data_IF_877295985672
#
_entry.id   IF_877295985672
#
_cell.length_a   1.000
_cell.length_b   1.000
_cell.length_c   1.000
_cell.angle_alpha   90.00
_cell.angle_beta   90.00
_cell.angle_gamma   90.00
#
_symmetry.space_group_name_H-M   'P 1'
#
loop_
_entity.id
_entity.type
_entity.pdbx_description
1 polymer ?
#
# COMPACT_ATOMS: atom_id res chain seq x y z
N UNK A 1 -65.43 92.40 -6.63
CA UNK A 1 -63.92 92.85 -7.16
C UNK A 1 -63.85 90.83 -7.62
N UNK A 2 -63.66 91.21 -8.50
CA UNK A 2 -62.70 91.60 -9.89
C UNK A 2 -61.40 90.89 -9.65
N UNK A 3 -60.74 89.68 -10.28
CA UNK A 3 -59.54 89.61 -10.56
C UNK A 3 -59.67 88.48 -11.71
N UNK A 4 -59.37 88.41 -12.54
CA UNK A 4 -59.18 87.28 -13.65
C UNK A 4 -57.82 87.79 -13.84
N UNK A 5 -56.73 86.11 -14.36
CA UNK A 5 -56.19 86.30 -15.33
C UNK A 5 -55.70 84.87 -15.66
N UNK A 6 -55.66 84.43 -16.91
CA UNK A 6 -55.07 83.58 -17.85
C UNK A 6 -54.52 82.10 -17.66
N UNK A 7 -54.68 81.32 -18.08
CA UNK A 7 -54.77 80.21 -18.59
C UNK A 7 -53.70 79.89 -19.43
N UNK A 8 -52.73 79.24 -19.26
CA UNK A 8 -51.68 79.01 -20.36
C UNK A 8 -50.88 77.53 -20.15
N UNK A 9 -51.67 76.52 -20.57
CA UNK A 9 -51.48 75.13 -20.98
C UNK A 9 -49.99 74.89 -21.11
N UNK A 10 -48.94 74.90 -20.08
CA UNK A 10 -47.51 74.51 -20.47
C UNK A 10 -47.04 72.98 -21.14
N UNK A 11 -47.24 73.19 -22.28
CA UNK A 11 -46.78 71.80 -23.01
C UNK A 11 -45.47 71.46 -22.61
N UNK A 12 -45.23 71.02 -21.51
CA UNK A 12 -43.92 70.12 -21.55
C UNK A 12 -43.36 69.34 -22.46
N UNK A 13 -42.67 69.22 -23.13
CA UNK A 13 -42.21 68.64 -24.45
C UNK A 13 -41.05 67.60 -23.21
N UNK A 14 -41.98 66.01 -23.55
CA UNK A 14 -41.31 65.34 -23.55
C UNK A 14 -39.83 64.80 -23.93
N UNK A 15 -38.51 65.30 -23.14
CA UNK A 15 -37.24 64.44 -23.51
C UNK A 15 -37.39 63.39 -23.60
N UNK A 16 -36.98 62.38 -24.65
CA UNK A 16 -37.21 61.41 -24.45
C UNK A 16 -35.40 60.60 -24.23
N UNK A 17 -35.23 60.35 -22.88
CA UNK A 17 -33.57 59.87 -22.25
C UNK A 17 -33.92 58.41 -22.97
N UNK A 18 -32.74 58.74 -24.31
CA UNK A 18 -32.64 57.48 -25.02
C UNK A 18 -31.65 56.59 -23.56
N UNK A 19 -32.08 55.48 -23.09
CA UNK A 19 -31.04 54.97 -22.20
C UNK A 19 -30.05 54.11 -23.27
N UNK A 20 -28.68 54.70 -23.16
CA UNK A 20 -27.71 54.16 -23.66
C UNK A 20 -27.18 53.18 -22.31
N UNK A 21 -27.62 51.81 -23.40
CA UNK A 21 -27.27 50.41 -23.09
C UNK A 21 -26.10 49.90 -23.02
N UNK A 22 -25.27 50.50 -22.23
CA UNK A 22 -23.75 50.65 -22.11
C UNK A 22 -23.53 49.07 -21.87
N UNK A 23 -22.95 48.45 -22.79
CA UNK A 23 -22.85 46.65 -23.23
C UNK A 23 -21.39 46.90 -22.68
N UNK A 24 -21.44 46.19 -21.68
CA UNK A 24 -19.73 46.22 -20.91
C UNK A 24 -18.43 45.64 -21.80
N UNK A 25 -18.17 46.38 -22.80
CA UNK A 25 -17.48 45.53 -23.40
C UNK A 25 -15.71 45.55 -22.75
N UNK A 26 -15.37 44.30 -22.23
CA UNK A 26 -14.72 44.55 -21.01
C UNK A 26 -13.49 43.37 -22.03
N UNK A 27 -12.50 43.89 -23.21
CA UNK A 27 -11.50 43.74 -23.76
C UNK A 27 -10.50 43.04 -23.04
N UNK A 28 -10.61 42.01 -21.58
CA UNK A 28 -9.24 41.81 -21.26
C UNK A 28 -8.14 41.07 -22.30
N UNK A 29 -7.33 42.29 -22.79
CA UNK A 29 -6.08 41.07 -23.94
C UNK A 29 -5.95 39.46 -23.28
N UNK A 30 -5.70 38.87 -24.24
CA UNK A 30 -5.87 37.44 -24.17
C UNK A 30 -4.77 37.06 -23.93
N UNK A 31 -3.34 38.26 -23.60
CA UNK A 31 -2.04 38.20 -22.41
C UNK A 31 -2.34 38.24 -21.25
N UNK A 32 -3.31 38.64 -20.78
CA UNK A 32 -3.50 38.91 -19.16
C UNK A 32 -3.94 38.02 -18.96
N UNK A 33 -5.38 37.03 -19.76
CA UNK A 33 -6.18 35.98 -19.37
C UNK A 33 -4.48 34.90 -19.03
N UNK A 34 -3.49 35.11 -19.91
CA UNK A 34 -3.01 33.80 -20.08
C UNK A 34 -1.94 34.28 -18.78
N UNK A 35 -1.90 35.39 -18.09
CA UNK A 35 -0.78 36.07 -16.99
C UNK A 35 -1.29 35.18 -15.96
N UNK A 36 -2.81 35.78 -15.62
CA UNK A 36 -3.68 34.93 -14.72
C UNK A 36 -4.04 33.20 -14.54
N UNK A 37 -3.60 32.86 -15.62
CA UNK A 37 -3.80 31.31 -15.85
C UNK A 37 -2.38 31.10 -15.58
N UNK A 38 -1.37 31.43 -15.63
CA UNK A 38 0.25 31.03 -15.34
C UNK A 38 0.42 31.39 -13.77
N UNK A 39 -0.12 32.07 -13.11
CA UNK A 39 -0.22 33.02 -12.06
C UNK A 39 -1.39 31.54 -10.83
N UNK A 40 -1.98 31.00 -11.74
CA UNK A 40 -2.85 30.25 -10.91
C UNK A 40 -2.27 28.65 -11.16
N UNK A 41 -1.38 28.53 -12.33
CA UNK A 41 -0.93 27.38 -12.08
C UNK A 41 0.35 27.20 -11.53
N UNK A 42 0.86 28.45 -11.36
CA UNK A 42 1.84 28.66 -10.37
C UNK A 42 2.00 28.38 -8.53
N UNK A 43 0.46 28.94 -8.60
CA UNK A 43 0.35 28.94 -7.45
C UNK A 43 -0.09 27.49 -6.84
N UNK A 44 -1.09 26.60 -7.91
CA UNK A 44 -1.09 25.53 -8.12
C UNK A 44 0.15 24.53 -8.01
N UNK A 45 1.29 24.13 -8.51
CA UNK A 45 2.35 24.21 -8.33
C UNK A 45 2.93 24.25 -7.09
N UNK A 46 2.72 25.42 -6.47
CA UNK A 46 3.36 25.99 -5.16
C UNK A 46 2.37 25.54 -3.79
N UNK A 47 1.34 25.28 -4.00
CA UNK A 47 0.14 24.54 -3.20
C UNK A 47 0.20 22.88 -3.10
N UNK A 48 0.20 22.41 -4.13
CA UNK A 48 0.53 20.93 -4.33
C UNK A 48 2.38 20.18 -3.86
N UNK A 49 3.26 21.44 -4.19
CA UNK A 49 4.78 21.25 -4.41
C UNK A 49 4.65 21.35 -2.85
N UNK A 50 4.73 22.15 -1.59
CA UNK A 50 4.55 22.18 -0.17
C UNK A 50 4.82 21.00 0.28
N UNK A 51 3.25 20.43 0.12
CA UNK A 51 3.45 18.85 0.75
C UNK A 51 4.53 17.62 -0.40
N UNK A 52 5.02 18.24 -1.17
CA UNK A 52 5.84 17.03 -1.82
C UNK A 52 7.18 17.62 -0.65
N UNK A 53 7.76 18.86 -0.48
CA UNK A 53 9.14 19.05 0.42
C UNK A 53 9.08 19.52 1.82
N UNK A 54 7.46 19.17 2.83
CA UNK A 54 7.85 19.91 3.84
C UNK A 54 6.80 18.47 4.45
N UNK A 55 7.58 17.61 5.17
CA UNK A 55 6.51 16.85 6.45
C UNK A 55 6.05 17.38 7.43
N UNK A 56 6.21 18.67 7.85
CA UNK A 56 5.82 19.06 9.09
C UNK A 56 6.04 20.61 9.28
N UNK A 57 5.75 21.87 10.17
CA UNK A 57 5.98 22.46 10.67
C UNK A 57 6.17 22.81 12.17
N UNK A 58 7.32 22.73 13.24
CA UNK A 58 7.91 23.09 14.31
C UNK A 58 7.69 24.51 14.80
N UNK A 59 7.23 25.05 15.59
CA UNK A 59 7.35 26.87 15.66
C UNK A 59 7.86 27.46 14.86
N UNK A 60 7.05 27.34 13.62
CA UNK A 60 7.54 28.11 12.47
C UNK A 60 8.84 27.62 11.83
N UNK A 61 9.41 26.77 11.71
CA UNK A 61 10.63 25.74 11.20
C UNK A 61 9.67 24.95 10.44
N UNK A 62 10.25 24.58 9.26
CA UNK A 62 9.72 23.75 8.47
C UNK A 62 10.78 22.19 8.20
N UNK A 63 10.03 21.63 8.59
CA UNK A 63 11.24 19.95 8.60
C UNK A 63 10.45 19.35 7.24
N UNK A 64 11.88 19.05 6.47
CA UNK A 64 12.00 18.67 5.13
C UNK A 64 11.29 17.27 4.98
N UNK A 65 10.79 16.77 4.13
CA UNK A 65 10.50 15.32 3.91
C UNK A 65 11.82 14.76 3.21
N UNK A 66 12.66 15.38 2.78
CA UNK A 66 14.05 14.77 2.83
C UNK A 66 14.85 14.01 4.04
N UNK A 67 14.89 14.97 4.85
CA UNK A 67 15.37 14.79 6.20
C UNK A 67 15.20 13.70 6.94
N UNK A 68 13.71 13.18 6.72
CA UNK A 68 12.75 12.36 7.35
C UNK A 68 13.19 11.12 6.58
N UNK A 69 13.23 11.23 4.85
CA UNK A 69 12.97 9.83 4.11
C UNK A 69 14.73 9.47 4.46
N UNK A 70 15.72 10.19 4.82
CA UNK A 70 17.12 10.32 4.96
C UNK A 70 17.63 9.18 6.34
N UNK A 71 16.71 9.72 7.48
CA UNK A 71 16.20 9.35 8.40
C UNK A 71 15.76 7.69 8.80
N UNK A 72 14.87 7.65 7.77
CA UNK A 72 14.26 6.37 7.68
C UNK A 72 15.28 5.22 6.63
N UNK A 73 15.80 5.92 6.03
CA UNK A 73 17.24 5.17 4.97
C UNK A 73 17.95 4.77 5.88
N UNK A 74 18.41 5.77 6.53
CA UNK A 74 19.52 5.46 8.04
C UNK A 74 18.63 4.21 9.50
N UNK A 75 18.43 4.18 9.71
CA UNK A 75 17.36 2.98 10.48
C UNK A 75 16.96 1.49 9.77
N UNK A 76 16.53 1.68 8.77
CA UNK A 76 16.03 0.84 8.53
C UNK A 76 15.96 0.22 6.70
N UNK A 77 16.93 1.20 5.65
CA UNK A 77 16.61 1.10 4.64
C UNK A 77 17.27 0.02 3.64
N UNK A 78 18.82 0.02 3.98
CA UNK A 78 19.22 -1.80 4.10
C UNK A 78 18.22 -2.50 4.04
N UNK A 79 17.71 -2.50 5.29
CA UNK A 79 16.84 -4.21 5.61
C UNK A 79 15.65 -3.79 4.28
N UNK A 80 15.04 -3.01 3.92
CA UNK A 80 14.08 -2.41 3.37
C UNK A 80 13.87 -2.68 2.09
N UNK A 81 15.43 -2.10 1.69
CA UNK A 81 15.82 -2.81 -0.02
C UNK A 81 16.05 -4.31 -0.09
N UNK A 82 17.00 -4.70 0.73
CA UNK A 82 17.06 -6.44 1.01
C UNK A 82 16.23 -7.36 0.55
N UNK A 83 14.79 -6.81 1.72
CA UNK A 83 13.35 -7.76 0.94
C UNK A 83 12.90 -7.10 0.30
N UNK A 84 12.68 -6.03 -0.34
CA UNK A 84 12.13 -5.29 -1.85
C UNK A 84 13.35 -6.13 -3.02
N UNK A 85 14.15 -6.31 -3.09
CA UNK A 85 14.97 -7.50 -3.59
C UNK A 85 14.52 -8.24 -4.14
N UNK A 86 14.39 -9.36 -2.80
CA UNK A 86 13.94 -10.90 -2.36
C UNK A 86 12.60 -10.92 -3.17
N UNK A 87 11.42 -9.75 -2.64
CA UNK A 87 10.37 -9.99 -3.14
C UNK A 87 10.58 -10.05 -5.25
N UNK A 88 11.65 -9.23 -5.41
CA UNK A 88 11.69 -8.91 -6.88
C UNK A 88 12.53 -10.39 -7.55
N UNK A 89 13.07 -11.05 -7.14
CA UNK A 89 13.64 -12.27 -7.25
C UNK A 89 12.48 -13.29 -7.39
N UNK A 90 11.71 -13.50 -6.02
CA UNK A 90 10.72 -14.54 -6.19
C UNK A 90 9.50 -14.24 -6.78
N UNK A 91 9.09 -13.18 -7.32
CA UNK A 91 8.14 -12.91 -8.62
C UNK A 91 9.11 -13.22 -9.74
N UNK A 92 10.12 -12.51 -10.11
CA UNK A 92 10.83 -13.23 -11.49
C UNK A 92 11.18 -14.26 -11.78
N UNK A 93 11.52 -15.43 -10.73
CA UNK A 93 11.58 -16.76 -11.00
C UNK A 93 10.04 -17.53 -11.24
N UNK A 94 8.91 -16.85 -10.31
CA UNK A 94 7.46 -17.72 -10.29
C UNK A 94 7.26 -17.35 -12.39
N UNK A 95 7.25 -16.10 -12.52
CA UNK A 95 7.47 -15.64 -14.17
C UNK A 95 8.06 -16.54 -15.43
N UNK A 96 8.83 -17.06 -14.65
CA UNK A 96 10.39 -17.90 -15.50
C UNK A 96 9.96 -19.14 -15.33
N UNK A 97 9.47 -19.46 -13.93
CA UNK A 97 8.69 -20.86 -14.30
C UNK A 97 7.07 -21.18 -14.60
N UNK A 98 6.51 -20.00 -14.50
CA UNK A 98 4.99 -19.95 -15.17
C UNK A 98 4.09 -20.44 -14.23
N UNK A 99 4.82 -19.95 -13.08
CA UNK A 99 3.82 -20.32 -11.39
C UNK A 99 3.28 -19.43 -11.23
N UNK A 100 1.71 -18.99 -10.83
CA UNK A 100 0.81 -18.10 -10.60
C UNK A 100 0.03 -18.85 -9.68
N UNK A 101 -1.09 -17.87 -9.08
CA UNK A 101 -1.62 -17.96 -7.82
C UNK A 101 -3.09 -17.45 -8.49
N UNK A 102 -3.74 -17.70 -8.48
CA UNK A 102 -5.63 -17.80 -9.03
C UNK A 102 -6.10 -16.72 -7.76
N UNK A 103 -7.02 -15.91 -8.05
CA UNK A 103 -7.68 -15.17 -7.48
C UNK A 103 -8.51 -16.15 -6.30
N UNK A 104 -8.87 -17.42 -6.44
CA UNK A 104 -9.73 -18.35 -5.71
C UNK A 104 -8.38 -18.83 -4.63
N UNK A 105 -6.94 -19.39 -5.11
CA UNK A 105 -6.34 -19.25 -4.18
C UNK A 105 -5.84 -18.22 -3.12
N UNK A 106 -5.65 -17.12 -3.69
CA UNK A 106 -5.94 -16.05 -2.56
C UNK A 106 -6.95 -15.87 -1.76
N UNK A 107 -8.17 -16.11 -2.19
CA UNK A 107 -9.67 -15.84 -1.53
C UNK A 107 -9.50 -16.41 -0.61
N UNK A 108 -9.21 -18.14 -0.52
CA UNK A 108 -9.27 -18.82 0.31
C UNK A 108 -7.89 -18.77 1.84
N UNK A 109 -6.98 -18.25 0.99
CA UNK A 109 -6.16 -18.18 2.49
C UNK A 109 -6.31 -16.95 3.01
N UNK A 110 -7.08 -15.57 2.37
CA UNK A 110 -7.56 -14.90 2.60
C UNK A 110 -8.73 -15.03 4.23
N UNK A 111 -9.37 -15.87 3.61
CA UNK A 111 -10.70 -16.24 4.40
C UNK A 111 -9.87 -17.35 5.38
N UNK A 112 -9.38 -18.06 5.47
CA UNK A 112 -8.31 -18.68 6.68
C UNK A 112 -8.08 -17.86 7.57
N UNK A 113 -7.04 -16.85 7.07
CA UNK A 113 -6.22 -15.46 7.79
C UNK A 113 -7.50 -14.69 8.54
N UNK A 114 -8.83 -14.21 7.95
CA UNK A 114 -9.68 -13.57 8.91
C UNK A 114 -10.66 -14.09 9.60
N UNK A 115 -10.30 -15.99 9.33
CA UNK A 115 -11.00 -16.86 10.10
C UNK A 115 -10.30 -17.07 11.85
N UNK A 116 -9.12 -16.88 11.24
CA UNK A 116 -7.65 -16.77 12.04
C UNK A 116 -8.20 -15.87 13.16
N UNK A 117 -8.15 -14.68 12.63
CA UNK A 117 -7.99 -13.21 12.94
C UNK A 117 -9.36 -13.31 14.21
N UNK A 118 -10.49 -13.50 13.71
CA UNK A 118 -12.00 -13.07 14.24
C UNK A 118 -12.21 -14.52 15.58
N UNK A 119 -11.33 -15.87 15.62
CA UNK A 119 -11.65 -16.74 16.58
C UNK A 119 -10.42 -16.20 18.04
N UNK A 120 -9.60 -15.06 17.55
CA UNK A 120 -8.64 -14.34 18.55
C UNK A 120 -9.45 -13.09 19.10
N UNK A 121 -10.85 -12.92 18.42
CA UNK A 121 -11.29 -11.51 19.07
C UNK A 121 -11.20 -10.56 18.30
N UNK A 122 -10.59 -10.14 17.13
CA UNK A 122 -10.75 -9.09 17.13
C UNK A 122 -11.00 -8.69 14.89
N UNK A 123 -11.27 -7.95 14.22
CA UNK A 123 -11.55 -8.23 12.43
C UNK A 123 -10.18 -8.47 12.54
N UNK A 124 -9.69 -8.44 10.96
CA UNK A 124 -8.31 -8.07 9.90
C UNK A 124 -8.73 -6.71 9.61
N UNK A 125 -9.44 -5.98 9.63
CA UNK A 125 -9.41 -4.52 9.24
C UNK A 125 -9.07 -4.09 10.43
N UNK A 126 -9.17 -4.18 11.38
CA UNK A 126 -8.77 -3.63 13.08
C UNK A 126 -7.40 -3.88 13.10
N UNK A 127 -6.94 -5.34 12.69
CA UNK A 127 -5.54 -5.68 13.27
C UNK A 127 -4.62 -5.00 11.56
N UNK A 128 -5.30 -4.71 10.37
CA UNK A 128 -4.48 -4.16 9.20
C UNK A 128 -4.56 -3.00 9.57
N UNK A 129 -5.39 -2.29 10.11
CA UNK A 129 -5.57 -0.44 10.69
C UNK A 129 -3.95 -0.03 11.70
N UNK A 130 -3.74 -1.45 12.85
CA UNK A 130 -3.14 -1.45 13.64
C UNK A 130 -1.21 -1.37 13.29
N UNK A 131 -1.60 -1.99 12.03
CA UNK A 131 0.19 -2.50 11.53
C UNK A 131 0.63 -1.73 10.57
N UNK A 132 -0.20 -0.16 10.29
CA UNK A 132 -0.33 0.58 8.93
C UNK A 132 -0.58 -0.49 7.46
N UNK A 133 -1.35 -1.34 7.46
CA UNK A 133 -1.55 -2.27 6.01
C UNK A 133 -2.77 -2.03 5.34
N UNK A 134 -2.64 -2.23 4.21
CA UNK A 134 -3.76 -2.16 3.56
C UNK A 134 -4.39 -3.97 3.29
N UNK A 135 -6.00 -3.80 2.95
CA UNK A 135 -5.90 -5.66 2.23
C UNK A 135 -5.07 -5.81 1.57
N UNK A 136 -4.56 -4.63 0.34
CA UNK A 136 -4.07 -4.90 -0.76
C UNK A 136 -1.90 -5.63 -0.59
N UNK A 137 -2.00 -4.63 0.40
CA UNK A 137 -0.67 -5.43 0.94
C UNK A 137 -0.54 -6.71 1.66
N UNK A 138 -1.65 -7.19 2.19
CA UNK A 138 -1.84 -8.49 2.58
C UNK A 138 -1.95 -9.37 1.52
N UNK A 139 -2.82 -8.98 0.76
CA UNK A 139 -2.76 -9.52 -0.46
C UNK A 139 -2.04 -9.85 -1.47
N UNK A 140 -0.89 -8.54 -1.51
CA UNK A 140 0.38 -8.98 -2.21
C UNK A 140 1.31 -10.04 -0.71
N UNK A 141 1.26 -10.28 -0.13
CA UNK A 141 2.31 -11.08 1.13
C UNK A 141 2.21 -12.35 1.10
N UNK A 142 0.31 -12.79 0.89
CA UNK A 142 -0.32 -13.80 0.61
C UNK A 142 0.13 -14.23 -1.14
N UNK A 143 -0.12 -13.70 -1.46
CA UNK A 143 0.43 -14.05 -3.21
C UNK A 143 1.80 -14.88 -3.03
N UNK A 144 2.48 -13.50 -2.52
CA UNK A 144 4.09 -14.08 -2.54
C UNK A 144 4.48 -15.44 -1.74
N UNK A 145 3.85 -15.59 -0.56
CA UNK A 145 3.92 -16.96 0.00
C UNK A 145 3.21 -17.82 -0.90
N UNK A 146 2.19 -18.37 -1.42
CA UNK A 146 1.69 -19.11 -2.59
C UNK A 146 2.48 -19.40 -3.85
N UNK A 147 3.39 -18.19 -3.87
CA UNK A 147 4.12 -18.70 -5.18
C UNK A 147 5.39 -19.39 -4.65
N UNK A 148 5.87 -18.71 -3.72
CA UNK A 148 6.84 -19.91 -3.28
C UNK A 148 6.77 -20.78 -2.86
N UNK A 149 5.70 -21.08 -2.14
CA UNK A 149 5.44 -22.23 -1.89
C UNK A 149 4.87 -23.11 -2.74
N UNK A 150 4.15 -22.94 -4.10
CA UNK A 150 4.29 -23.44 -5.18
C UNK A 150 5.48 -23.95 -5.77
N UNK A 151 6.40 -22.82 -6.10
CA UNK A 151 7.70 -23.20 -6.53
C UNK A 151 8.57 -24.43 -5.76
N UNK A 152 8.28 -24.95 -4.45
CA UNK A 152 9.31 -25.82 -4.22
C UNK A 152 8.32 -27.00 -4.01
N UNK A 153 7.09 -27.30 -3.80
CA UNK A 153 5.50 -28.40 -3.54
C UNK A 153 6.26 -29.69 -4.28
N UNK A 154 6.62 -29.48 -6.03
CA UNK A 154 7.25 -30.42 -6.56
C UNK A 154 8.41 -31.21 -5.45
N UNK A 155 9.37 -30.39 -4.70
CA UNK A 155 10.57 -31.31 -4.20
C UNK A 155 10.25 -31.95 -2.68
N UNK A 156 9.17 -31.13 -2.05
CA UNK A 156 8.64 -31.69 -0.77
C UNK A 156 8.09 -33.43 -1.03
N UNK A 157 8.49 -34.04 -0.32
CA UNK A 157 7.89 -35.74 -0.31
C UNK A 157 8.11 -36.12 0.84
N UNK A 158 7.44 -36.47 1.97
CA UNK A 158 8.07 -37.06 3.42
C UNK A 158 7.46 -38.62 2.92
N UNK A 159 8.42 -39.50 3.55
CA UNK A 159 8.54 -40.81 3.97
C UNK A 159 8.06 -41.56 5.34
N UNK A 160 7.68 -42.63 5.11
CA UNK A 160 7.56 -43.37 6.54
C UNK A 160 8.14 -43.36 7.62
N UNK A 161 9.04 -43.94 6.80
CA UNK A 161 10.65 -43.63 7.64
C UNK A 161 10.59 -42.39 8.94
N UNK A 162 10.41 -40.77 7.93
CA UNK A 162 10.60 -39.99 8.28
C UNK A 162 9.53 -39.16 9.56
N UNK A 163 8.31 -40.22 9.28
CA UNK A 163 7.28 -40.38 9.95
C UNK A 163 7.48 -40.86 11.49
N UNK A 164 8.08 -42.24 11.54
CA UNK A 164 8.33 -43.01 12.45
C UNK A 164 9.70 -42.01 13.42
N UNK A 165 10.45 -41.74 12.40
CA UNK A 165 11.41 -40.78 13.02
C UNK A 165 10.87 -39.51 14.10
N UNK A 166 10.29 -38.96 13.44
CA UNK A 166 9.69 -37.79 14.07
C UNK A 166 8.57 -38.07 14.90
N UNK A 167 7.79 -39.35 14.75
CA UNK A 167 6.87 -39.54 16.66
C UNK A 167 8.20 -40.35 17.40
N UNK A 168 8.90 -41.02 16.90
CA UNK A 168 10.18 -41.42 18.21
C UNK A 168 10.57 -40.15 18.92
N UNK A 169 11.11 -39.46 17.85
CA UNK A 169 11.43 -38.11 18.69
C UNK A 169 10.86 -37.04 19.43
N UNK A 170 9.70 -36.68 19.30
CA UNK A 170 8.50 -36.62 20.04
C UNK A 170 8.29 -37.07 21.25
N UNK A 171 7.87 -38.43 21.46
CA UNK A 171 7.65 -39.39 22.67
C UNK A 171 9.16 -39.41 23.58
N UNK A 172 10.49 -39.24 23.08
CA UNK A 172 11.66 -39.27 23.73
C UNK A 172 11.43 -37.78 24.41
N UNK A 173 11.34 -36.83 23.60
CA UNK A 173 11.19 -35.54 24.44
C UNK A 173 10.14 -35.31 25.64
N UNK A 174 8.99 -36.15 25.47
CA UNK A 174 8.29 -35.74 26.40
C UNK A 174 8.06 -36.75 27.53
N UNK A 175 9.21 -38.29 27.44
CA UNK A 175 9.12 -38.87 28.75
C UNK A 175 10.09 -38.22 29.42
N UNK A 176 10.75 -37.14 29.04
CA UNK A 176 12.13 -36.36 29.58
C UNK A 176 11.13 -35.35 30.72
N UNK A 177 9.73 -35.05 30.27
CA UNK A 177 8.66 -33.79 31.51
C UNK A 177 7.93 -35.00 32.33
N UNK A 178 8.48 -35.47 33.41
CA UNK A 178 7.80 -36.22 34.43
C UNK A 178 6.46 -35.33 34.43
N UNK A 179 5.32 -36.17 34.43
CA UNK A 179 4.20 -35.53 34.68
C UNK A 179 2.82 -34.69 33.58
N UNK A 180 3.30 -34.69 32.44
CA UNK A 180 2.73 -33.86 31.48
C UNK A 180 2.12 -35.16 30.39
N UNK A 181 0.93 -35.60 30.43
CA UNK A 181 0.40 -36.45 29.22
C UNK A 181 0.03 -35.24 28.03
N UNK A 182 1.08 -35.41 27.35
CA UNK A 182 1.30 -34.92 25.66
C UNK A 182 0.38 -35.15 25.40
N UNK A 183 -0.64 -35.06 24.49
CA UNK A 183 -1.51 -35.34 23.49
C UNK A 183 -0.41 -36.26 22.44
N UNK A 184 -0.41 -37.27 22.27
CA UNK A 184 0.31 -37.87 20.95
C UNK A 184 -0.04 -37.41 19.80
N UNK A 185 1.12 -36.87 19.02
CA UNK A 185 1.04 -36.52 17.57
C UNK A 185 0.82 -37.43 16.96
N UNK A 186 -1.02 -37.53 16.18
CA UNK A 186 -0.71 -38.96 15.11
C UNK A 186 -0.01 -38.94 13.71
N UNK A 187 -0.17 -39.96 13.63
CA UNK A 187 0.55 -39.96 11.82
C UNK A 187 0.67 -38.62 10.89
N UNK A 188 -1.00 -38.26 10.44
CA UNK A 188 -0.98 -37.68 9.88
C UNK A 188 -0.81 -35.98 10.07
N UNK A 189 -0.83 -35.71 11.60
CA UNK A 189 -0.01 -34.76 11.81
C UNK A 189 1.25 -34.52 12.27
N UNK A 190 1.77 -35.52 12.37
CA UNK A 190 3.78 -35.36 11.79
C UNK A 190 4.26 -35.42 10.34
N UNK A 191 3.17 -36.08 9.58
CA UNK A 191 3.58 -35.61 8.35
C UNK A 191 3.21 -34.36 7.84
N UNK A 192 2.33 -33.73 8.42
CA UNK A 192 1.90 -31.89 8.14
C UNK A 192 2.79 -31.99 8.46
N UNK A 193 3.67 -31.59 9.42
CA UNK A 193 4.67 -31.47 10.54
C UNK A 193 5.63 -31.29 9.61
N UNK A 194 6.19 -32.42 9.62
CA UNK A 194 7.40 -32.62 8.78
C UNK A 194 7.15 -32.32 7.24
N UNK A 195 6.24 -32.42 6.72
CA UNK A 195 6.10 -31.33 4.97
C UNK A 195 6.11 -29.95 5.46
N UNK A 196 6.07 -29.33 6.18
CA UNK A 196 5.66 -27.87 6.52
C UNK A 196 7.18 -27.39 6.58
N UNK A 197 8.14 -28.19 7.70
CA UNK A 197 9.64 -28.26 8.17
C UNK A 197 10.22 -28.10 6.67
N UNK A 198 10.17 -29.62 5.99
CA UNK A 198 10.91 -29.45 4.31
C UNK A 198 10.31 -28.24 3.32
N UNK A 199 9.28 -27.97 3.56
CA UNK A 199 8.83 -26.73 2.73
C UNK A 199 9.31 -25.48 2.47
N UNK A 200 9.42 -25.09 4.49
CA UNK A 200 10.52 -24.41 5.00
C UNK A 200 11.70 -24.35 4.51
N UNK A 201 12.42 -25.07 4.64
CA UNK A 201 13.93 -25.59 4.15
C UNK A 201 13.87 -25.67 2.90
N UNK A 202 13.12 -25.92 1.99
CA UNK A 202 13.30 -25.95 0.05
C UNK A 202 13.04 -24.33 0.17
N UNK A 203 11.96 -23.53 0.84
CA UNK A 203 12.01 -22.09 -0.01
C UNK A 203 13.61 -21.52 0.70
N UNK A 204 13.75 -21.84 2.07
CA UNK A 204 15.16 -20.95 2.19
C UNK A 204 16.48 -21.20 1.04
N UNK A 205 16.38 -22.43 0.95
CA UNK A 205 17.34 -23.00 -0.61
C UNK A 205 17.30 -22.49 -1.71
N UNK A 206 15.79 -22.12 -1.80
CA UNK A 206 15.45 -21.17 -3.19
C UNK A 206 15.53 -19.89 -3.20
N UNK A 207 15.31 -19.12 -1.81
CA UNK A 207 15.91 -18.05 -1.83
C UNK A 207 16.97 -17.85 -1.44
N UNK A 208 18.54 -18.65 -1.13
CA UNK A 208 19.37 -18.56 -1.11
C UNK A 208 20.22 -18.83 -2.81
N UNK A 209 19.65 -19.29 -3.40
CA UNK A 209 19.85 -19.75 -5.05
C UNK A 209 19.80 -18.49 -5.44
N UNK A 210 18.13 -17.96 -5.51
CA UNK A 210 18.01 -16.98 -6.01
C UNK A 210 18.75 -15.64 -5.93
N UNK A 211 19.47 -15.38 -4.58
CA UNK A 211 20.11 -14.25 -4.18
C UNK A 211 21.56 -14.48 -4.49
N UNK A 212 22.03 -15.83 -4.85
CA UNK A 212 23.55 -16.33 -6.06
C UNK A 212 23.43 -15.89 -7.02
N UNK A 213 22.36 -16.35 -7.77
CA UNK A 213 22.17 -16.33 -9.15
C UNK A 213 21.92 -14.84 -9.68
N UNK A 214 21.41 -13.91 -8.69
CA UNK A 214 20.98 -12.44 -9.41
C UNK A 214 22.42 -11.32 -9.22
N UNK A 215 22.11 -11.44 -10.54
CA UNK A 215 23.17 -9.80 -10.70
C UNK A 215 22.71 -8.36 -9.97
N UNK A 216 22.81 -8.26 -8.81
CA UNK A 216 22.36 -7.01 -8.22
C UNK A 216 23.25 -5.65 -8.53
N UNK A 217 22.52 -4.44 -8.77
CA UNK A 217 23.54 -3.67 -9.18
C UNK A 217 22.50 -2.11 -7.82
N UNK A 218 23.63 -1.76 -7.23
CA UNK A 218 23.68 -0.97 -5.98
C UNK A 218 23.80 0.49 -6.35
N UNK A 219 23.08 1.03 -6.75
CA UNK A 219 22.86 2.80 -6.64
C UNK A 219 23.18 3.78 -5.74
N UNK A 220 22.62 3.33 -4.22
CA UNK A 220 22.76 3.41 -3.32
C UNK A 220 23.42 2.73 -2.24
N UNK A 221 24.04 3.65 -0.98
CA UNK A 221 24.59 2.80 -0.18
C UNK A 221 23.92 3.40 1.02
N UNK A 222 23.17 2.34 1.55
CA UNK A 222 22.59 2.41 3.16
C UNK A 222 23.61 2.57 4.40
#
# INVERSE_FOLDING_TARGET
MLFGIFFVPLTMARKTIKKKTLKPRFSFPKRYLLFVLVILAIGGVVYFGFRLFFAASVNGRLISRFSVIKSLEKQGGKTTLDTIILKTLINQEAKKRKVDVTEKELDAELVKIESNVTSQGTTLEALLLQQGMTKKDLANEIKLQLLVTKMVSDKVSVTEKEIDEYLASQNEQSSSDLDQSTPEITRDQAKEAIKQQKTQEEIQNLVADLKAKAKINYFIKY
#
